data_IF_919656540139
#
_entry.id   IF_919656540139
#
_cell.length_a   1.000
_cell.length_b   1.000
_cell.length_c   1.000
_cell.angle_alpha   90.00
_cell.angle_beta   90.00
_cell.angle_gamma   90.00
#
_symmetry.space_group_name_H-M   'P 1'
#
loop_
_entity.id
_entity.type
_entity.pdbx_description
1 polymer ?
#
# COMPACT_ATOMS: atom_id res chain seq x y z
N UNK A 1 4.68 11.57 2.26
CA UNK A 1 5.52 10.68 2.42
C UNK A 1 4.83 9.17 3.42
N UNK A 2 4.55 9.70 4.47
CA UNK A 2 3.46 8.09 5.02
C UNK A 2 3.41 7.09 4.14
N UNK A 3 2.27 7.71 3.26
CA UNK A 3 1.65 6.86 2.61
C UNK A 3 2.33 6.05 1.35
N UNK A 4 3.13 6.93 0.85
CA UNK A 4 4.60 6.32 -0.03
C UNK A 4 5.37 5.06 0.16
N UNK A 5 5.89 4.74 1.95
CA UNK A 5 6.05 3.55 2.20
C UNK A 5 5.53 2.54 2.43
N UNK A 6 3.93 2.75 2.72
CA UNK A 6 3.17 1.63 3.16
C UNK A 6 2.96 0.77 1.67
N UNK A 7 2.73 1.47 0.28
CA UNK A 7 2.12 0.84 -0.56
C UNK A 7 3.83 -0.19 -1.09
N UNK A 8 4.89 0.10 -0.85
CA UNK A 8 6.05 -0.95 -0.98
C UNK A 8 6.38 -2.15 -0.09
N UNK A 9 6.06 -1.97 1.54
CA UNK A 9 5.47 -2.82 2.52
C UNK A 9 4.75 -3.53 1.94
N UNK A 10 4.04 -3.05 1.83
CA UNK A 10 2.80 -4.41 1.55
C UNK A 10 2.86 -5.45 0.30
N UNK A 11 3.31 -4.78 -0.69
CA UNK A 11 3.94 -5.74 -2.06
C UNK A 11 5.32 -6.58 -1.80
N UNK A 12 6.14 -6.13 -0.59
CA UNK A 12 7.38 -7.13 -0.27
C UNK A 12 6.69 -8.34 0.48
N UNK A 13 5.60 -7.91 0.82
CA UNK A 13 5.31 -9.49 1.70
C UNK A 13 4.35 -10.49 0.81
N UNK A 14 4.53 -10.25 -0.65
CA UNK A 14 3.74 -11.03 -1.51
C UNK A 14 4.79 -12.30 -1.80
N UNK A 15 4.60 -13.19 -2.41
CA UNK A 15 5.58 -14.74 -2.28
C UNK A 15 6.01 -14.34 -3.82
N UNK A 16 5.14 -13.40 -4.51
CA UNK A 16 5.68 -13.43 -5.94
C UNK A 16 6.31 -12.47 -6.54
N UNK A 17 6.30 -11.77 -5.64
CA UNK A 17 7.16 -10.11 -5.85
C UNK A 17 8.70 -10.94 -5.69
N UNK A 18 9.35 -10.46 -6.17
CA UNK A 18 10.72 -10.62 -6.15
C UNK A 18 11.61 -9.24 -6.37
N UNK A 19 10.54 -7.72 -6.14
CA UNK A 19 11.81 -6.58 -5.55
C UNK A 19 10.43 -5.39 -6.17
N UNK A 20 10.12 -4.55 -4.68
CA UNK A 20 9.46 -3.86 -4.56
C UNK A 20 10.08 -2.70 -4.21
N UNK A 21 10.15 -1.66 -4.78
CA UNK A 21 10.71 -0.10 -4.25
C UNK A 21 10.28 1.14 -4.85
N UNK A 22 10.03 2.27 -4.30
CA UNK A 22 10.09 3.82 -4.56
C UNK A 22 11.11 4.38 -4.53
N UNK A 23 11.40 5.48 -5.66
CA UNK A 23 12.28 6.63 -5.39
C UNK A 23 11.25 8.23 -5.93
N UNK A 24 11.50 8.90 -5.15
CA UNK A 24 11.07 10.13 -5.12
C UNK A 24 12.70 11.31 -5.97
N UNK A 25 12.04 11.73 -7.22
CA UNK A 25 13.47 12.10 -7.94
C UNK A 25 13.72 12.89 -7.70
N UNK A 26 12.93 14.42 -7.30
CA UNK A 26 13.28 15.38 -6.77
C UNK A 26 12.15 16.13 -5.81
N UNK A 27 12.32 16.48 -4.07
CA UNK A 27 11.58 16.85 -3.46
C UNK A 27 10.44 17.76 -3.88
N UNK A 28 10.97 18.38 -4.71
CA UNK A 28 9.72 19.76 -5.13
C UNK A 28 8.82 19.21 -6.43
N UNK A 29 8.86 18.09 -7.10
CA UNK A 29 8.21 17.69 -8.00
C UNK A 29 7.22 16.68 -7.00
N UNK A 30 5.63 16.60 -7.31
CA UNK A 30 4.82 15.72 -6.70
C UNK A 30 4.58 14.55 -7.75
N UNK A 31 5.55 13.52 -8.03
CA UNK A 31 5.95 12.21 -8.75
C UNK A 31 6.78 10.97 -7.72
N UNK A 32 6.44 10.68 -7.89
CA UNK A 32 6.97 8.95 -7.29
C UNK A 32 6.97 8.05 -8.52
N UNK A 33 8.11 7.41 -8.65
CA UNK A 33 8.50 6.30 -9.26
C UNK A 33 8.50 5.10 -8.82
N UNK A 34 8.02 4.07 -9.25
CA UNK A 34 7.68 2.71 -8.55
C UNK A 34 8.16 1.87 -9.33
N UNK A 35 8.82 0.46 -8.53
CA UNK A 35 9.61 0.02 -9.54
C UNK A 35 9.22 -1.38 -8.64
N UNK A 36 8.29 -2.46 -9.68
CA UNK A 36 7.70 -3.76 -9.27
C UNK A 36 8.22 -5.07 -9.87
N UNK A 37 8.92 -6.31 -9.71
CA UNK A 37 9.50 -6.87 -10.19
C UNK A 37 8.83 -8.60 -9.48
N UNK A 38 8.08 -9.49 -10.67
CA UNK A 38 7.47 -10.22 -10.14
C UNK A 38 8.07 -11.47 -10.97
N UNK A 39 7.49 -12.69 -10.30
CA UNK A 39 8.61 -13.76 -10.21
C UNK A 39 7.78 -14.19 -12.34
N UNK A 40 9.02 -15.14 -12.71
CA UNK A 40 8.33 -15.32 -14.19
C UNK A 40 6.49 -15.93 -14.50
N UNK A 41 5.99 -15.58 -15.29
CA UNK A 41 4.51 -15.96 -15.28
C UNK A 41 3.55 -14.73 -14.69
N UNK A 42 3.84 -14.18 -13.50
CA UNK A 42 2.69 -12.85 -13.21
C UNK A 42 3.23 -11.74 -13.20
N UNK A 43 2.09 -11.13 -13.94
CA UNK A 43 1.96 -9.56 -14.36
C UNK A 43 2.24 -8.78 -13.45
N UNK A 44 3.26 -8.27 -13.62
CA UNK A 44 3.81 -6.60 -12.36
C UNK A 44 2.66 -5.86 -12.07
N UNK A 45 2.03 -5.61 -13.49
CA UNK A 45 0.85 -5.12 -13.80
C UNK A 45 -0.61 -4.94 -13.01
N UNK A 46 -1.13 -6.37 -12.96
CA UNK A 46 -2.00 -6.61 -12.38
C UNK A 46 -1.78 -6.97 -11.10
N UNK A 47 -0.66 -7.55 -10.96
CA UNK A 47 0.07 -7.18 -9.00
C UNK A 47 -0.24 -6.58 -8.51
N UNK A 48 0.14 -5.06 -9.27
CA UNK A 48 0.03 -3.85 -8.45
C UNK A 48 -0.91 -3.12 -8.60
N UNK A 49 -1.98 -3.42 -9.52
CA UNK A 49 -3.55 -3.30 -9.02
C UNK A 49 -3.65 -4.26 -8.15
N UNK A 50 -4.35 -4.85 -7.84
CA UNK A 50 -4.40 -6.01 -7.36
C UNK A 50 -4.20 -5.40 -5.70
N UNK A 51 -3.06 -5.16 -5.22
CA UNK A 51 -2.17 -4.74 -3.95
C UNK A 51 -2.40 -3.02 -3.62
N UNK A 52 -3.00 -2.60 -4.58
CA UNK A 52 -3.46 -1.33 -4.28
C UNK A 52 -5.33 -1.50 -3.98
N UNK A 53 -6.22 -2.31 -4.39
CA UNK A 53 -7.58 -2.75 -4.14
C UNK A 53 -7.15 -3.07 -2.79
N UNK A 54 -6.51 -3.63 -1.91
CA UNK A 54 -6.17 -5.04 -1.03
C UNK A 54 -6.01 -3.98 -0.02
N UNK A 55 -5.22 -2.67 -0.31
CA UNK A 55 -4.66 -1.61 0.64
C UNK A 55 -5.60 -0.36 0.99
N UNK A 56 -6.82 -0.51 0.45
CA UNK A 56 -7.75 -0.03 0.28
C UNK A 56 -8.87 -0.56 1.64
N UNK A 57 -8.85 -1.83 1.42
CA UNK A 57 -9.39 -2.72 2.55
C UNK A 57 -8.94 -2.25 3.76
N UNK A 58 -7.57 -2.27 3.64
CA UNK A 58 -6.36 -2.68 5.02
C UNK A 58 -7.16 -0.81 5.36
N UNK A 59 -7.39 0.22 4.89
CA UNK A 59 -7.35 1.69 5.40
C UNK A 59 -8.58 1.74 5.63
N UNK A 60 -9.64 1.24 5.04
CA UNK A 60 -10.89 0.84 5.41
C UNK A 60 -11.51 -0.08 6.91
N UNK A 61 -10.44 -0.71 7.60
CA UNK A 61 -10.88 -1.82 8.26
C UNK A 61 -10.19 -0.96 9.29
N UNK A 62 -8.79 -0.36 9.30
CA UNK A 62 -8.55 0.33 10.58
C UNK A 62 -9.51 1.99 10.65
N UNK A 63 -10.34 2.62 9.40
CA UNK A 63 -10.81 3.30 9.62
C UNK A 63 -12.44 3.02 11.09
N UNK A 64 -12.76 2.05 10.33
CA UNK A 64 -14.05 1.25 10.68
C UNK A 64 -13.73 0.99 12.43
N UNK A 65 -12.28 -0.27 12.72
CA UNK A 65 -12.19 -0.21 14.03
C UNK A 65 -12.06 1.11 15.15
N UNK A 66 -11.28 1.98 14.37
CA UNK A 66 -11.01 3.31 15.18
C UNK A 66 -12.43 3.96 15.66
N UNK A 67 -13.44 4.22 14.65
CA UNK A 67 -14.26 5.16 14.71
C UNK A 67 -15.41 4.07 15.58
N UNK A 68 -15.25 2.86 15.87
CA UNK A 68 -16.47 2.21 16.70
C UNK A 68 -15.56 2.12 17.92
N UNK A 69 -14.41 2.39 18.12
CA UNK A 69 -13.72 2.22 19.63
C UNK A 69 -14.12 3.47 19.76
N UNK A 70 -13.51 4.85 19.01
CA UNK A 70 -14.24 6.46 19.64
C UNK A 70 -15.50 6.07 20.05
N UNK A 71 -16.44 5.86 19.30
CA UNK A 71 -17.67 6.28 19.54
C UNK A 71 -17.96 5.25 20.85
N UNK A 72 -17.68 4.19 21.19
CA UNK A 72 -17.72 3.46 22.48
C UNK A 72 -16.65 4.14 23.72
N UNK A 73 -15.17 5.05 23.29
CA UNK A 73 -14.83 6.32 24.54
C UNK A 73 -15.82 7.00 24.37
N UNK A 74 -16.25 7.43 23.38
CA UNK A 74 -16.76 9.07 23.38
C UNK A 74 -18.47 8.99 24.15
N UNK A 75 -19.08 7.94 24.06
CA UNK A 75 -20.34 7.40 24.70
C UNK A 75 -20.23 7.08 26.06
N UNK A 76 -18.83 7.23 26.78
CA UNK A 76 -18.80 6.66 28.15
C UNK A 76 -19.04 8.25 28.60
#
# INVERSE_FOLDING_TARGET
LLAHFAYCIYFIFRPEVEFCGYNVPHPLEDKILVRLQTKNGVSAAEMFVRGLEELLIVFGTIKEKFLASYEAFSGS
#
